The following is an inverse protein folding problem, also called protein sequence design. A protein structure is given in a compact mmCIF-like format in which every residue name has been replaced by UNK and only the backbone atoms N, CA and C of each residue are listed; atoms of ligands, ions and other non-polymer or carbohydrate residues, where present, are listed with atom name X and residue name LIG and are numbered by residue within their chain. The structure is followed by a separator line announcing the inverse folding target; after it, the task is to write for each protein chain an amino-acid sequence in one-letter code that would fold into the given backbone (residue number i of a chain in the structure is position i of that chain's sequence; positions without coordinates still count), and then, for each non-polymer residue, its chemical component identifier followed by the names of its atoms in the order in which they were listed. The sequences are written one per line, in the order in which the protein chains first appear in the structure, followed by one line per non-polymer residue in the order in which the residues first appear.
data_IF_200223176653
#
_entry.id   IF_200223176653
#
_cell.length_a   1.000
_cell.length_b   1.000
_cell.length_c   1.000
_cell.angle_alpha   90.00
_cell.angle_beta   90.00
_cell.angle_gamma   90.00
#
_symmetry.space_group_name_H-M   'P 1'
#
loop_
_entity.id
_entity.type
_entity.pdbx_description
1 polymer ?
#
# COMPACT_ATOMS: atom_id res chain seq x y z
N UNK A 1 -8.38 -26.96 15.39
CA UNK A 1 -7.16 -26.84 14.75
C UNK A 1 -6.72 -25.71 14.89
N UNK A 2 -7.29 -24.26 14.88
CA UNK A 2 -7.18 -23.12 15.20
C UNK A 2 -5.81 -22.83 16.39
N UNK A 3 -6.81 -23.27 17.52
CA UNK A 3 -5.93 -23.12 19.27
C UNK A 3 -4.65 -24.04 18.84
N UNK A 4 -4.48 -25.05 18.63
CA UNK A 4 -3.45 -25.80 18.41
C UNK A 4 -2.38 -25.06 17.35
N UNK A 5 -2.68 -24.50 16.00
CA UNK A 5 -1.56 -23.39 15.67
C UNK A 5 -0.90 -22.51 16.45
N UNK A 6 -1.84 -21.83 16.79
CA UNK A 6 -1.19 -20.95 18.27
C UNK A 6 -0.45 -21.69 19.20
N UNK A 7 -0.82 -22.53 19.62
CA UNK A 7 -0.25 -23.48 20.73
C UNK A 7 0.94 -23.76 19.85
N UNK A 8 0.82 -24.23 18.32
CA UNK A 8 2.45 -24.61 18.02
C UNK A 8 3.25 -23.60 18.07
N UNK A 9 3.06 -22.60 17.35
CA UNK A 9 3.50 -20.99 17.26
C UNK A 9 4.01 -20.46 18.59
N UNK A 10 3.60 -20.31 19.49
CA UNK A 10 4.24 -20.60 20.92
C UNK A 10 5.72 -21.73 21.35
N UNK A 11 5.35 -22.59 21.20
CA UNK A 11 6.17 -23.34 21.20
C UNK A 11 7.57 -23.40 20.24
N UNK A 12 7.37 -23.40 18.79
CA UNK A 12 8.38 -23.11 17.95
C UNK A 12 9.47 -21.87 18.21
N UNK A 13 8.53 -20.63 18.18
CA UNK A 13 9.13 -19.10 18.00
C UNK A 13 9.96 -18.91 16.96
N UNK A 14 9.66 -19.66 15.60
CA UNK A 14 9.92 -19.57 14.09
C UNK A 14 9.45 -17.99 13.47
N UNK A 15 10.47 -17.51 12.89
CA UNK A 15 9.86 -16.81 12.04
C UNK A 15 8.95 -16.79 10.73
N UNK A 16 9.36 -18.09 10.11
CA UNK A 16 8.17 -18.59 9.75
C UNK A 16 7.69 -20.26 9.80
N UNK A 17 6.32 -20.10 9.38
CA UNK A 17 5.40 -19.49 8.12
C UNK A 17 5.11 -17.96 9.08
N UNK A 18 5.03 -16.91 8.25
CA UNK A 18 4.31 -15.95 8.79
C UNK A 18 2.20 -15.83 9.22
N UNK A 19 2.37 -16.01 10.63
CA UNK A 19 1.02 -16.18 10.69
C UNK A 19 0.28 -15.05 11.06
N UNK A 20 -1.10 -15.49 10.24
CA UNK A 20 -2.09 -14.49 10.66
C UNK A 20 -3.35 -15.11 10.63
N UNK A 21 -4.06 -13.84 11.89
CA UNK A 21 -5.44 -14.66 12.33
C UNK A 21 -6.53 -13.41 11.51
N UNK A 22 -7.72 -13.66 10.89
CA UNK A 22 -8.77 -13.66 10.44
C UNK A 22 -9.65 -13.45 12.03
N UNK A 23 -9.66 -12.28 12.62
CA UNK A 23 -10.67 -11.51 13.62
C UNK A 23 -11.70 -11.68 13.02
N UNK A 24 -12.92 -11.91 13.95
CA UNK A 24 -13.73 -11.69 14.26
C UNK A 24 -14.56 -11.41 15.80
N UNK A 25 -15.38 -10.18 16.13
CA UNK A 25 -15.94 -10.42 17.14
C UNK A 25 -16.54 -11.42 18.10
N UNK A 26 -16.86 -12.55 16.86
CA UNK A 26 -17.66 -13.56 17.32
C UNK A 26 -16.57 -14.65 17.79
N UNK A 27 -15.39 -14.25 17.73
CA UNK A 27 -14.30 -15.41 17.93
C UNK A 27 -14.33 -15.87 19.93
N UNK A 28 -13.80 -16.81 20.09
CA UNK A 28 -13.69 -17.16 21.47
C UNK A 28 -13.01 -16.90 22.72
N UNK A 29 -13.33 -16.75 23.63
CA UNK A 29 -12.39 -15.97 24.62
C UNK A 29 -11.52 -16.85 24.31
N UNK A 30 -11.05 -18.13 24.36
CA UNK A 30 -9.65 -19.10 24.59
C UNK A 30 -8.95 -18.72 23.37
N UNK A 31 -8.99 -18.54 21.80
CA UNK A 31 -8.83 -17.94 21.38
C UNK A 31 -7.97 -17.15 20.79
N UNK A 32 -8.73 -15.84 21.53
CA UNK A 32 -8.58 -14.84 21.45
C UNK A 32 -7.56 -14.47 22.57
N UNK A 33 -7.32 -15.36 23.98
CA UNK A 33 -6.16 -15.32 24.45
C UNK A 33 -4.92 -15.54 23.77
N UNK A 34 -5.19 -16.47 23.02
CA UNK A 34 -3.84 -17.13 22.73
C UNK A 34 -3.31 -16.11 21.52
N UNK A 35 -4.10 -15.71 20.56
CA UNK A 35 -3.85 -14.72 19.57
C UNK A 35 -3.21 -13.71 20.62
N UNK A 36 -3.29 -13.24 21.51
CA UNK A 36 -2.60 -12.33 22.79
C UNK A 36 -1.19 -12.51 23.14
N UNK A 37 -1.34 -14.26 23.27
CA UNK A 37 0.19 -14.69 24.04
C UNK A 37 1.04 -14.80 22.97
N UNK A 38 0.50 -15.10 21.62
CA UNK A 38 1.17 -15.15 20.75
C UNK A 38 2.15 -13.59 20.47
N UNK A 39 1.04 -12.30 20.17
CA UNK A 39 1.96 -10.59 20.42
C UNK A 39 2.92 -11.15 21.18
N UNK A 40 2.49 -11.22 22.70
CA UNK A 40 3.50 -10.85 23.82
C UNK A 40 4.29 -11.42 23.71
N UNK A 41 4.89 -12.35 23.04
CA UNK A 41 6.56 -13.57 22.70
C UNK A 41 7.22 -12.14 21.72
N UNK A 42 6.52 -10.97 21.42
CA UNK A 42 7.71 -9.87 20.46
C UNK A 42 8.15 -10.11 19.11
N UNK A 43 7.77 -11.52 18.62
CA UNK A 43 8.35 -11.87 17.21
C UNK A 43 7.59 -11.14 16.36
N UNK A 44 6.42 -10.58 16.41
CA UNK A 44 5.50 -9.77 15.63
C UNK A 44 4.06 -11.02 15.34
N UNK A 45 4.19 -11.76 15.00
CA UNK A 45 2.75 -12.51 14.95
C UNK A 45 1.51 -13.05 16.07
N UNK A 46 0.37 -13.26 15.88
CA UNK A 46 0.14 -13.32 14.28
C UNK A 46 -0.25 -11.47 14.23
N UNK A 47 -0.34 -11.29 12.76
CA UNK A 47 -1.06 -10.31 11.71
C UNK A 47 -2.45 -10.67 11.77
N UNK A 48 -3.17 -9.51 12.37
CA UNK A 48 -4.51 -9.66 12.79
C UNK A 48 -5.30 -8.80 11.56
N UNK A 49 -6.32 -9.69 10.95
CA UNK A 49 -6.94 -9.06 9.72
C UNK A 49 -8.51 -9.37 10.12
N UNK A 50 -9.41 -8.13 9.85
CA UNK A 50 -10.55 -8.38 10.10
C UNK A 50 -11.50 -9.03 9.04
N UNK A 51 -12.12 -9.82 9.25
CA UNK A 51 -13.15 -10.88 8.85
C UNK A 51 -13.79 -10.45 8.00
N UNK A 52 -15.04 -9.47 8.51
CA UNK A 52 -15.88 -9.24 7.95
C UNK A 52 -15.65 -7.80 6.72
N UNK A 53 -14.86 -7.12 7.39
CA UNK A 53 -14.06 -6.13 6.62
C UNK A 53 -13.53 -6.15 4.97
N UNK A 54 -12.80 -7.88 5.31
CA UNK A 54 -12.03 -7.90 4.00
C UNK A 54 -12.86 -8.85 3.41
N UNK A 55 -13.66 -9.31 3.45
CA UNK A 55 -14.65 -10.54 2.93
C UNK A 55 -15.54 -9.37 2.10
N UNK A 56 -16.11 -8.26 2.56
CA UNK A 56 -16.79 -7.43 2.03
C UNK A 56 -15.62 -6.36 1.24
N UNK A 57 -14.81 -5.92 1.10
CA UNK A 57 -13.58 -5.59 0.11
C UNK A 57 -13.71 -6.53 -1.14
N UNK A 58 -13.80 -7.66 -0.94
CA UNK A 58 -13.28 -8.79 -1.90
C UNK A 58 -14.72 -8.49 -2.76
N UNK A 59 -16.07 -8.14 -2.05
CA UNK A 59 -17.08 -8.42 -2.94
C UNK A 59 -17.29 -6.67 -3.72
N UNK A 60 -17.20 -6.12 -2.81
CA UNK A 60 -17.60 -4.53 -3.26
C UNK A 60 -16.96 -3.76 -4.03
N UNK A 61 -15.56 -4.54 -4.56
CA UNK A 61 -14.28 -3.63 -4.76
C UNK A 61 -13.47 -4.49 -5.94
N UNK A 62 -13.43 -5.60 -6.00
CA UNK A 62 -13.17 -6.65 -6.83
C UNK A 62 -14.23 -7.90 -7.22
N UNK A 63 -15.20 -7.56 -7.09
CA UNK A 63 -16.49 -8.10 -7.72
C UNK A 63 -16.43 -10.04 -7.11
N UNK A 64 -15.41 -10.33 -6.16
CA UNK A 64 -15.30 -11.55 -6.00
C UNK A 64 -16.99 -12.35 -5.56
N UNK A 65 -17.65 -13.13 -6.40
CA UNK A 65 -18.37 -13.98 -5.28
C UNK A 65 -18.48 -14.53 -3.78
N UNK A 66 -20.14 -14.03 -3.19
CA UNK A 66 -19.82 -14.08 -1.68
C UNK A 66 -18.64 -15.58 -1.21
N UNK A 67 -19.59 -16.66 -1.98
CA UNK A 67 -18.61 -17.84 -1.31
C UNK A 67 -17.00 -17.67 -1.37
N UNK A 68 -16.69 -17.08 -2.07
CA UNK A 68 -15.04 -17.50 -2.86
C UNK A 68 -14.48 -16.60 -2.16
N UNK A 69 -15.05 -15.15 -1.33
CA UNK A 69 -14.56 -14.25 -0.81
C UNK A 69 -14.53 -14.57 0.88
N UNK A 70 -15.54 -15.08 1.03
CA UNK A 70 -15.76 -15.96 2.66
C UNK A 70 -14.73 -16.65 3.03
N UNK A 71 -13.89 -17.63 1.70
CA UNK A 71 -12.63 -18.30 1.98
C UNK A 71 -11.47 -17.41 2.04
N UNK A 72 -11.30 -16.09 1.78
CA UNK A 72 -10.53 -15.80 1.56
C UNK A 72 -8.57 -15.85 2.54
N UNK A 73 -7.96 -16.05 2.08
CA UNK A 73 -6.21 -15.95 2.57
C UNK A 73 -5.64 -14.92 2.40
N UNK A 74 -4.63 -14.68 3.49
CA UNK A 74 -3.99 -13.25 3.15
C UNK A 74 -2.55 -13.91 1.73
N UNK A 75 -2.18 -13.47 0.72
CA UNK A 75 -1.85 -13.16 -0.32
C UNK A 75 -0.49 -12.24 0.11
N UNK A 76 0.53 -13.31 0.92
CA UNK A 76 1.48 -12.87 1.73
C UNK A 76 1.24 -11.64 2.84
N UNK A 77 1.82 -10.81 2.52
CA UNK A 77 1.94 -10.11 3.77
C UNK A 77 0.46 -9.65 4.48
N UNK A 78 -0.36 -9.02 3.52
CA UNK A 78 -1.84 -8.27 4.13
C UNK A 78 -2.89 -7.86 3.43
N UNK A 79 -2.94 -8.60 1.88
CA UNK A 79 -3.86 -8.44 0.73
C UNK A 79 -4.63 -9.65 1.21
N UNK A 80 -5.71 -9.60 1.44
CA UNK A 80 -7.16 -10.53 1.07
C UNK A 80 -7.17 -11.40 -0.42
N UNK A 81 -7.11 -12.43 -0.39
CA UNK A 81 -7.18 -12.85 -2.09
C UNK A 81 -8.24 -14.51 -1.91
N UNK A 82 -8.54 -15.06 -3.04
CA UNK A 82 -9.25 -15.99 -3.41
C UNK A 82 -7.96 -16.89 -2.87
N UNK A 83 -8.60 -17.98 -1.94
CA UNK A 83 -7.37 -19.22 -1.76
C UNK A 83 -7.91 -20.45 -1.92
N UNK A 84 -9.17 -20.60 -2.71
CA UNK A 84 -9.75 -22.15 -3.38
C UNK A 84 -8.68 -22.39 -4.11
N UNK A 85 -9.15 -24.08 -4.99
CA UNK A 85 -8.30 -24.33 -5.80
C UNK A 85 -8.56 -23.89 -7.16
N UNK A 86 -9.38 -23.27 -7.31
CA UNK A 86 -10.50 -22.73 -8.53
C UNK A 86 -10.13 -20.89 -8.50
N UNK A 87 -8.82 -20.58 -9.33
CA UNK A 87 -8.73 -19.16 -9.23
C UNK A 87 -7.88 -18.41 -8.13
N UNK A 88 -7.57 -19.57 -7.48
CA UNK A 88 -6.03 -19.21 -6.46
C UNK A 88 -5.63 -18.17 -7.10
N UNK A 89 -4.59 -17.42 -6.05
CA UNK A 89 -3.96 -16.41 -6.80
C UNK A 89 -2.40 -17.07 -6.62
N UNK A 90 -1.61 -17.20 -7.83
CA UNK A 90 -0.29 -17.84 -8.43
C UNK A 90 0.91 -17.52 -7.88
N UNK A 91 0.71 -15.79 -8.50
CA UNK A 91 1.74 -15.24 -8.43
C UNK A 91 1.75 -13.40 -7.37
N UNK A 92 2.59 -13.46 -6.48
CA UNK A 92 2.63 -12.18 -6.47
C UNK A 92 2.84 -11.20 -7.28
N UNK A 93 3.47 -11.16 -8.28
CA UNK A 93 4.32 -10.48 -9.09
C UNK A 93 4.24 -10.72 -10.33
N UNK A 94 2.38 -10.91 -10.54
CA UNK A 94 1.44 -9.94 -11.98
C UNK A 94 1.12 -8.75 -12.20
N UNK A 95 2.16 -8.40 -12.34
CA UNK A 95 2.75 -6.77 -12.01
C UNK A 95 2.52 -6.36 -10.97
N UNK A 96 2.85 -6.78 -9.73
CA UNK A 96 2.73 -6.41 -8.63
C UNK A 96 3.93 -5.11 -8.36
N UNK A 97 3.61 -3.93 -7.70
CA UNK A 97 4.54 -3.30 -7.34
C UNK A 97 4.43 -2.00 -6.15
N UNK A 98 5.21 -1.43 -5.90
CA UNK A 98 4.70 -0.74 -5.11
C UNK A 98 5.12 0.71 -5.25
N UNK A 99 3.98 1.69 -5.18
CA UNK A 99 3.55 3.54 -5.46
C UNK A 99 4.40 4.18 -3.98
N UNK A 100 5.30 5.00 -4.11
CA UNK A 100 5.71 6.22 -3.40
C UNK A 100 5.06 7.37 -3.44
N UNK A 101 3.60 7.18 -2.22
CA UNK A 101 2.81 8.22 -2.24
C UNK A 101 3.25 9.67 -2.34
N UNK A 102 4.43 9.72 -1.38
CA UNK A 102 4.84 10.91 -0.41
C UNK A 102 6.02 11.55 -1.92
N UNK A 103 6.54 10.59 -2.95
CA UNK A 103 7.09 11.49 -3.82
C UNK A 103 6.49 12.43 -4.60
N UNK A 104 5.83 12.29 -5.07
CA UNK A 104 4.62 13.11 -5.54
C UNK A 104 4.45 14.53 -4.85
N UNK A 105 4.45 14.61 -3.55
CA UNK A 105 4.85 15.87 -2.98
C UNK A 105 5.78 16.87 -3.24
N UNK A 106 7.08 16.02 -2.93
CA UNK A 106 8.13 16.75 -3.60
C UNK A 106 8.40 17.19 -5.47
N UNK A 107 7.78 16.54 -5.94
CA UNK A 107 7.53 16.70 -7.55
C UNK A 107 6.40 18.02 -7.44
N UNK A 108 5.61 17.99 -6.85
CA UNK A 108 4.65 19.21 -7.05
C UNK A 108 5.09 20.13 -6.67
N UNK A 109 6.23 20.32 -5.42
CA UNK A 109 6.60 21.44 -4.67
C UNK A 109 8.33 21.71 -6.08
N UNK A 110 8.46 21.40 -6.96
CA UNK A 110 9.82 21.45 -7.38
C UNK A 110 9.27 21.19 -9.17
N UNK A 111 7.84 21.41 -9.68
CA UNK A 111 7.36 21.63 -10.80
C UNK A 111 7.23 19.90 -11.68
N UNK A 112 7.32 19.15 -11.08
CA UNK A 112 7.75 17.98 -11.66
C UNK A 112 9.21 17.30 -11.49
N UNK A 113 10.48 18.32 -11.33
CA UNK A 113 11.39 17.92 -11.22
C UNK A 113 11.96 17.29 -9.94
N UNK A 114 12.47 16.29 -10.24
CA UNK A 114 13.64 15.62 -8.98
C UNK A 114 14.63 15.87 -9.26
N UNK A 115 15.03 17.28 -8.18
CA UNK A 115 16.37 17.42 -7.89
C UNK A 115 16.67 16.59 -6.81
N UNK A 116 16.67 15.75 -5.98
CA UNK A 116 16.59 15.07 -4.90
C UNK A 116 17.93 13.61 -5.17
N UNK A 117 17.12 12.92 -6.11
CA UNK A 117 17.64 11.92 -6.19
C UNK A 117 18.02 11.80 -7.76
N UNK A 118 17.42 11.80 -8.83
CA UNK A 118 17.42 11.37 -10.36
C UNK A 118 18.12 12.51 -11.24
N UNK A 119 17.99 14.05 -10.81
CA UNK A 119 18.39 15.26 -11.75
C UNK A 119 17.60 15.34 -13.07
N UNK A 120 15.96 14.80 -12.81
CA UNK A 120 15.34 14.77 -14.30
C UNK A 120 14.24 15.70 -13.94
N UNK A 121 13.63 15.42 -15.41
CA UNK A 121 11.85 15.78 -15.34
C UNK A 121 11.27 14.35 -15.13
N UNK A 122 11.34 14.16 -13.70
CA UNK A 122 10.50 12.72 -13.42
C UNK A 122 8.69 13.11 -13.61
N UNK A 123 8.14 13.93 -13.19
CA UNK A 123 6.55 14.04 -13.16
C UNK A 123 6.19 15.31 -14.83
N UNK A 124 5.25 15.37 -14.48
CA UNK A 124 4.48 16.25 -15.61
C UNK A 124 4.67 17.86 -14.72
N UNK A 125 4.50 18.49 -15.84
CA UNK A 125 5.06 19.97 -15.15
C UNK A 125 3.32 20.78 -14.42
N UNK A 126 3.69 21.14 -13.32
CA UNK A 126 2.84 21.81 -12.86
C UNK A 126 2.86 22.58 -12.10
N UNK A 127 3.63 23.62 -13.20
CA UNK A 127 4.21 24.99 -12.86
C UNK A 127 5.24 25.21 -11.94
N UNK A 128 5.55 26.31 -11.59
CA UNK A 128 6.45 26.84 -10.70
C UNK A 128 5.65 27.30 -9.06
N UNK A 129 5.89 26.27 -8.40
CA UNK A 129 5.28 26.28 -6.91
C UNK A 129 5.58 27.77 -6.02
N UNK A 130 6.03 28.58 -6.38
CA UNK A 130 6.00 29.83 -5.77
C UNK A 130 5.66 30.95 -6.20
N UNK A 131 4.65 30.22 -7.02
CA UNK A 131 3.49 30.88 -7.89
C UNK A 131 1.96 30.09 -7.07
N UNK A 132 1.88 29.47 -6.43
CA UNK A 132 0.82 28.85 -5.59
C UNK A 132 -0.53 30.07 -4.72
N UNK A 133 -1.42 30.10 -4.90
CA UNK A 133 -2.15 30.86 -3.98
C UNK A 133 -2.56 30.45 -2.92
N UNK A 134 -2.56 29.31 -3.18
CA UNK A 134 -4.08 28.68 -2.03
C UNK A 134 -3.45 27.35 -1.76
N UNK A 135 -4.06 26.32 -1.10
CA UNK A 135 -3.62 25.26 -0.58
C UNK A 135 -4.56 24.62 -2.26
N UNK A 136 -5.33 24.59 -2.68
CA UNK A 136 -5.66 24.09 -3.69
C UNK A 136 -4.79 24.06 -5.12
N UNK A 137 -4.63 24.97 -5.24
CA UNK A 137 -3.01 25.17 -5.99
C UNK A 137 -2.13 23.71 -6.01
N UNK A 138 -1.56 23.32 -4.50
CA UNK A 138 -0.59 22.29 -4.35
C UNK A 138 -1.42 21.16 -4.24
N UNK A 139 -2.68 20.91 -3.96
CA UNK A 139 -3.53 19.84 -3.96
C UNK A 139 -3.53 19.56 -5.08
N UNK A 140 -3.76 20.30 -6.12
CA UNK A 140 -4.08 19.92 -7.72
C UNK A 140 -2.63 19.68 -8.35
N UNK A 141 -1.57 20.02 -8.01
CA UNK A 141 -0.22 20.03 -8.38
C UNK A 141 0.06 18.19 -8.03
N UNK A 142 0.18 18.26 -7.04
CA UNK A 142 -0.22 16.58 -6.03
C UNK A 142 -0.55 15.56 -6.26
N UNK A 143 -1.65 16.14 -6.90
CA UNK A 143 -3.17 15.17 -7.67
C UNK A 143 -2.52 14.86 -8.93
N UNK A 144 -2.00 15.94 -9.64
CA UNK A 144 -1.42 15.46 -11.17
C UNK A 144 -0.17 14.54 -11.20
N UNK A 145 1.03 15.10 -10.01
CA UNK A 145 2.11 14.17 -10.08
C UNK A 145 1.65 12.49 -9.44
N UNK A 146 0.49 12.63 -8.84
CA UNK A 146 0.10 11.38 -8.32
C UNK A 146 -0.28 10.34 -9.28
N UNK A 147 -1.51 11.24 -9.78
CA UNK A 147 -2.35 10.42 -11.13
C UNK A 147 -1.30 9.69 -12.41
N UNK A 148 -0.05 10.98 -12.42
CA UNK A 148 0.79 10.00 -13.70
C UNK A 148 1.56 9.08 -12.66
N UNK A 149 2.07 9.14 -11.70
CA UNK A 149 2.97 7.58 -10.92
C UNK A 149 2.10 6.61 -10.80
N UNK A 150 0.90 6.59 -10.81
CA UNK A 150 -0.52 5.64 -10.77
C UNK A 150 -0.70 5.01 -12.31
N UNK A 151 -0.59 5.97 -13.33
CA UNK A 151 -0.44 5.39 -14.40
C UNK A 151 0.55 4.78 -14.92
N UNK A 152 1.70 5.02 -14.31
CA UNK A 152 3.01 4.63 -15.09
C UNK A 152 3.15 3.25 -14.25
N UNK A 153 3.02 3.31 -12.87
CA UNK A 153 2.46 1.91 -12.17
C UNK A 153 2.03 1.13 -12.40
N UNK A 154 0.58 1.10 -12.83
CA UNK A 154 -0.09 0.22 -14.22
C UNK A 154 -0.08 -0.06 -15.33
N UNK A 155 0.81 0.58 -15.95
CA UNK A 155 1.62 0.50 -17.29
C UNK A 155 2.21 -0.40 -17.14
N UNK A 156 3.38 -0.38 -16.30
CA UNK A 156 4.48 -1.51 -15.49
C UNK A 156 3.87 -2.83 -15.68
N UNK A 157 2.40 -2.68 -14.82
CA UNK A 157 2.35 -4.13 -14.19
C UNK A 157 1.51 -4.55 -15.29
N UNK A 158 1.12 -4.00 -16.30
CA UNK A 158 0.06 -4.61 -17.51
C UNK A 158 1.49 -5.93 -18.38
N UNK A 159 2.63 -4.71 -18.86
CA UNK A 159 3.93 -5.25 -19.38
C UNK A 159 4.47 -6.22 -18.60
N UNK A 160 4.41 -6.41 -17.34
CA UNK A 160 5.16 -7.41 -16.42
C UNK A 160 4.37 -8.65 -16.41
N UNK A 161 3.21 -8.27 -16.64
CA UNK A 161 2.20 -9.74 -16.93
C UNK A 161 2.15 -10.38 -18.13
N UNK A 162 2.07 -9.74 -18.54
CA UNK A 162 2.22 -10.35 -20.73
C UNK A 162 3.79 -10.74 -20.67
N UNK A 163 4.61 -10.21 -19.89
CA UNK A 163 6.22 -11.10 -19.78
C UNK A 163 5.95 -12.38 -19.03
N UNK A 164 5.64 -12.20 -17.88
CA UNK A 164 5.20 -13.88 -16.94
C UNK A 164 4.59 -14.93 -17.50
N UNK A 165 3.00 -14.36 -18.19
CA UNK A 165 2.61 -15.35 -19.36
C UNK A 165 3.08 -15.54 -20.43
N UNK A 166 3.81 -15.26 -21.13
CA UNK A 166 4.93 -15.93 -22.10
C UNK A 166 6.16 -16.77 -21.41
N UNK A 167 7.07 -16.21 -20.56
CA UNK A 167 8.57 -16.66 -20.46
C UNK A 167 8.38 -17.29 -19.21
N UNK A 168 7.77 -16.99 -18.10
CA UNK A 168 7.91 -17.44 -16.82
C UNK A 168 6.74 -18.49 -16.40
N UNK A 169 6.37 -18.93 -17.45
CA UNK A 169 4.90 -20.07 -17.26
C UNK A 169 5.47 -21.21 -16.09
N UNK A 170 4.49 -21.55 -15.45
CA UNK A 170 4.93 -23.06 -14.69
C UNK A 170 3.79 -23.77 -14.61
N UNK A 171 3.66 -25.22 -15.33
CA UNK A 171 3.18 -26.14 -15.32
C UNK A 171 2.99 -26.68 -13.86
N UNK A 172 3.93 -27.00 -12.91
CA UNK A 172 3.90 -27.43 -11.37
C UNK A 172 2.40 -26.32 -11.14
N UNK A 173 2.61 -25.14 -11.01
CA UNK A 173 1.77 -24.39 -10.34
C UNK A 173 0.22 -24.37 -10.96
N UNK A 174 0.61 -24.55 -12.08
CA UNK A 174 -0.64 -24.39 -12.96
C UNK A 174 -1.68 -25.58 -12.82
N UNK A 175 -0.88 -26.88 -12.61
CA UNK A 175 -1.20 -28.24 -11.93
C UNK A 175 -1.99 -27.99 -10.85
N UNK A 176 -1.51 -27.06 -9.76
CA UNK A 176 -2.47 -26.86 -8.56
C UNK A 176 -3.75 -26.11 -8.73
N UNK A 177 -4.39 -25.29 -9.85
CA UNK A 177 -5.68 -24.68 -9.98
C UNK A 177 -6.58 -25.20 -10.74
N UNK A 178 -7.84 -25.74 -10.01
CA UNK A 178 -8.53 -26.22 -11.09
C UNK A 178 -8.91 -25.24 -12.64
N UNK A 179 -8.82 -23.96 -12.38
CA UNK A 179 -9.04 -23.85 -14.32
C UNK A 179 -8.29 -23.79 -15.07
N UNK A 180 -6.37 -23.79 -14.06
CA UNK A 180 -5.89 -23.87 -15.36
C UNK A 180 -5.77 -25.59 -15.81
N UNK A 181 -6.15 -26.59 -15.36
CA UNK A 181 -6.59 -27.99 -15.87
C UNK A 181 -7.59 -28.14 -16.63
N UNK A 182 -8.69 -27.91 -15.77
CA UNK A 182 -10.26 -27.52 -17.27
C UNK A 182 -9.84 -26.99 -18.63
N UNK A 183 -9.28 -25.72 -18.43
CA UNK A 183 -9.34 -25.01 -19.57
C UNK A 183 -7.98 -24.78 -20.18
N UNK A 184 -6.68 -26.03 -19.81
CA UNK A 184 -5.46 -26.15 -20.40
C UNK A 184 -4.67 -24.86 -20.14
N UNK A 185 -4.68 -24.00 -19.46
CA UNK A 185 -4.08 -22.50 -19.26
C UNK A 185 -2.68 -23.04 -18.28
N UNK A 186 -1.80 -21.81 -18.66
CA UNK A 186 -0.38 -21.82 -18.27
C UNK A 186 -1.42 -21.00 -16.68
N UNK A 187 -0.25 -21.09 -15.21
CA UNK A 187 -0.38 -20.70 -14.28
C UNK A 187 -0.67 -19.08 -14.23
N UNK A 188 0.09 -18.53 -15.19
CA UNK A 188 0.06 -17.06 -14.62
C UNK A 188 -1.05 -16.12 -16.14
N UNK A 189 -1.29 -16.66 -16.69
CA UNK A 189 -2.58 -16.78 -17.44
C UNK A 189 -3.72 -15.68 -16.76
N UNK A 190 -4.08 -14.83 -17.30
CA UNK A 190 -5.43 -14.20 -16.70
C UNK A 190 -6.75 -14.58 -16.64
N UNK A 191 -6.53 -15.32 -15.08
CA UNK A 191 -8.03 -16.14 -15.10
C UNK A 191 -8.93 -15.48 -14.45
N UNK A 192 -10.20 -15.76 -14.21
CA UNK A 192 -11.04 -15.63 -13.28
C UNK A 192 -11.45 -14.24 -12.26
N UNK A 193 -10.28 -14.58 -11.23
CA UNK A 193 -10.65 -13.05 -10.26
C UNK A 193 -9.28 -12.09 -10.69
N UNK A 194 -9.73 -11.09 -10.17
CA UNK A 194 -8.31 -10.07 -10.26
C UNK A 194 -7.64 -10.09 -9.26
N UNK A 195 -6.25 -9.81 -9.39
CA UNK A 195 -5.07 -9.84 -8.19
C UNK A 195 -5.18 -8.31 -7.49
N UNK A 196 -5.79 -8.33 -6.66
CA UNK A 196 -6.02 -7.15 -5.85
C UNK A 196 -4.81 -6.17 -5.31
N UNK A 197 -3.47 -6.79 -5.34
CA UNK A 197 -2.48 -6.55 -5.04
C UNK A 197 -2.05 -4.95 -5.47
N UNK A 198 -1.97 -4.04 -5.46
CA UNK A 198 -0.80 -2.44 -5.53
C UNK A 198 -0.40 -2.03 -4.01
N UNK A 199 0.76 -1.49 -3.93
CA UNK A 199 0.96 -1.36 -2.62
C UNK A 199 1.03 0.15 -2.25
N UNK A 200 0.24 1.04 -1.93
CA UNK A 200 0.45 2.83 -1.83
C UNK A 200 1.44 2.52 -1.03
N UNK A 201 2.59 3.12 -0.43
CA UNK A 201 3.89 3.28 0.13
C UNK A 201 3.83 4.83 0.82
N UNK A 202 4.40 4.85 2.37
CA UNK A 202 4.51 6.69 2.70
C UNK A 202 3.02 7.53 2.20
N UNK A 203 2.08 6.88 2.54
CA UNK A 203 0.94 7.75 2.73
C UNK A 203 0.58 8.55 3.60
N UNK A 204 0.83 8.45 5.12
CA UNK A 204 1.48 9.03 6.17
C UNK A 204 1.95 10.40 6.04
N UNK A 205 3.20 10.32 5.23
CA UNK A 205 4.27 10.99 5.29
C UNK A 205 3.62 11.93 4.36
N UNK A 206 3.18 11.86 2.96
CA UNK A 206 2.33 12.53 2.13
C UNK A 206 1.38 13.84 2.84
N UNK A 207 0.51 12.51 3.74
CA UNK A 207 -0.94 13.46 4.13
C UNK A 207 -0.20 14.40 5.24
N UNK A 208 0.94 13.89 6.16
CA UNK A 208 1.64 15.21 6.91
C UNK A 208 2.29 15.97 6.16
N UNK A 209 3.03 16.15 5.05
CA UNK A 209 3.62 17.10 3.97
C UNK A 209 2.00 18.12 3.79
N UNK A 210 1.24 17.42 3.26
CA UNK A 210 0.28 18.67 2.81
C UNK A 210 -0.44 19.19 4.03
N UNK A 211 -0.84 18.59 5.44
CA UNK A 211 -1.63 19.07 6.21
C UNK A 211 -0.32 20.23 6.62
N UNK A 212 0.82 19.84 6.84
CA UNK A 212 2.06 21.17 7.32
C UNK A 212 1.75 22.10 6.31
N UNK A 213 2.10 21.88 5.49
CA UNK A 213 1.98 23.17 4.18
C UNK A 213 0.64 23.93 4.57
N UNK A 214 -0.76 23.05 4.48
CA UNK A 214 -1.82 23.77 4.59
C UNK A 214 -2.24 24.79 6.08
N UNK A 215 -1.48 24.48 7.17
CA UNK A 215 -1.36 24.97 8.31
C UNK A 215 -0.14 25.83 8.21
N UNK A 216 0.56 26.05 7.74
CA UNK A 216 2.01 26.98 8.18
C UNK A 216 1.93 27.93 7.00
N UNK A 217 1.53 27.67 6.02
CA UNK A 217 1.30 28.27 4.92
C UNK A 217 0.19 29.01 4.53
N UNK A 218 -1.23 28.49 4.43
CA UNK A 218 -2.37 28.94 3.82
C UNK A 218 -3.03 29.06 4.85
N UNK A 219 -3.12 28.71 5.88
CA UNK A 219 -3.88 28.72 7.37
C UNK A 219 -3.66 29.91 8.29
N UNK A 220 -2.53 29.79 8.93
CA UNK A 220 -1.72 30.78 9.78
C UNK A 220 -0.53 31.49 9.17
N UNK A 221 -0.55 31.21 8.05
CA UNK A 221 0.21 32.41 7.48
C UNK A 221 1.56 32.88 7.85
N UNK A 222 2.69 31.98 8.58
CA UNK A 222 3.71 31.69 9.60
C UNK A 222 4.82 31.88 8.55
N UNK A 223 4.65 31.20 7.15
CA UNK A 223 5.22 31.60 5.96
C UNK A 223 5.00 31.62 4.89
N UNK A 224 5.71 31.71 4.01
CA UNK A 224 5.53 31.90 2.50
C UNK A 224 5.54 30.65 1.74
N UNK A 225 4.80 30.10 0.60
CA UNK A 225 5.11 28.80 0.23
C UNK A 225 6.20 29.14 -0.97
N UNK A 226 6.83 30.36 -0.79
CA UNK A 226 8.34 30.31 -1.45
C UNK A 226 9.11 30.04 -0.26
N UNK A 227 9.33 30.24 1.11
CA UNK A 227 9.88 30.60 2.08
C UNK A 227 10.32 28.93 2.48
N UNK A 228 9.12 28.06 1.86
CA UNK A 228 8.67 26.72 2.50
C UNK A 228 9.48 25.47 1.40
N UNK A 229 9.19 26.10 0.06
CA UNK A 229 9.70 25.60 -1.14
C UNK A 229 11.39 25.98 -0.89
N UNK A 230 11.77 26.89 -0.54
CA UNK A 230 13.62 27.16 -0.50
C UNK A 230 14.05 26.59 0.84
N UNK A 231 13.03 26.23 1.83
CA UNK A 231 13.39 25.13 2.91
C UNK A 231 13.72 23.77 2.62
N UNK A 232 13.11 23.52 1.86
CA UNK A 232 12.68 21.85 1.35
C UNK A 232 13.99 21.95 0.29
N UNK A 233 14.12 22.61 -0.16
CA UNK A 233 15.22 22.58 -1.38
C UNK A 233 16.70 22.55 -0.72
N UNK A 234 16.93 23.41 0.28
CA UNK A 234 17.84 23.68 1.43
C UNK A 234 18.24 22.41 2.20
N UNK A 235 17.24 21.33 2.69
CA UNK A 235 16.90 20.25 3.38
C UNK A 235 17.12 20.51 4.61
N UNK A 236 16.36 22.03 4.89
CA UNK A 236 16.36 22.90 6.32
C UNK A 236 17.26 23.15 6.95
N UNK A 237 18.64 23.41 5.87
CA UNK A 237 19.73 24.26 6.67
C UNK A 237 19.66 25.73 6.73
N UNK A 238 19.58 26.21 8.25
CA UNK A 238 19.08 27.32 8.23
C UNK A 238 17.79 28.04 7.95
N UNK A 239 16.74 26.86 8.06
CA UNK A 239 15.47 27.04 8.56
C UNK A 239 14.92 25.86 9.80
N UNK A 240 15.99 26.16 10.92
CA UNK A 240 15.22 25.39 11.86
C UNK A 240 14.14 25.51 13.08
N UNK A 241 13.66 26.61 12.86
CA UNK A 241 12.61 27.33 13.38
C UNK A 241 11.29 26.54 12.32
N UNK A 242 11.34 26.97 11.45
CA UNK A 242 10.19 26.61 10.53
C UNK A 242 9.85 24.62 9.87
N UNK A 243 11.64 23.99 10.75
CA UNK A 243 11.14 22.66 10.70
C UNK A 243 10.59 22.42 11.86
N UNK A 244 11.07 22.89 13.14
CA UNK A 244 10.11 22.68 14.14
C UNK A 244 8.59 22.91 13.53
N UNK A 245 8.24 24.21 13.75
CA UNK A 245 7.11 24.07 13.21
C UNK A 245 6.47 23.16 12.27
N UNK A 246 7.12 22.66 11.46
CA UNK A 246 6.34 21.64 10.37
C UNK A 246 6.50 19.83 11.20
N UNK A 247 7.18 19.95 12.35
CA UNK A 247 7.30 18.80 12.86
C UNK A 247 5.77 18.59 14.27
N UNK A 248 5.60 20.14 14.31
CA UNK A 248 4.66 19.88 15.34
C UNK A 248 3.26 20.76 15.00
N UNK A 249 2.96 20.67 13.44
CA UNK A 249 1.67 20.69 12.92
C UNK A 249 1.16 19.39 13.58
N UNK A 250 0.00 19.30 13.14
CA UNK A 250 -1.13 18.09 13.00
C UNK A 250 -0.38 16.87 12.24
N UNK A 251 -0.41 16.06 13.12
CA UNK A 251 -0.19 14.50 12.33
C UNK A 251 -1.05 13.28 12.31
N UNK A 252 -1.18 12.97 10.98
CA UNK A 252 -1.60 11.61 10.94
C UNK A 252 -1.42 10.52 11.95
N UNK A 253 -2.68 10.06 12.51
CA UNK A 253 -2.50 8.66 13.55
C UNK A 253 -2.89 9.29 15.03
N UNK A 254 -3.29 10.66 15.34
CA UNK A 254 -3.39 11.70 16.56
C UNK A 254 -4.95 12.03 16.98
N UNK A 255 -5.87 11.45 16.14
CA UNK A 255 -7.50 11.32 15.83
C UNK A 255 -7.69 13.33 15.86
N UNK A 256 -6.69 14.09 14.64
CA UNK A 256 -6.69 15.57 14.33
C UNK A 256 -6.73 14.84 12.15
#
# INVERSE_FOLDING_TARGET
MTDAILEASLNIRTPEPSLSFRYSPKINEKTRHLVFDNIAQGFGFPSIKHEEKNTKMLIDYFHIPPDEAAHWALVLCMAPGVNKRRGTQKSRTEGGGALCVAKPMELAMSGGFDYSLTNVQMGPKTGDPTQFKDFEDVWNAFVEQLKFGVSLHFRNRDVCRRAEIRYCESPFVALMDDICVEEGLGAFENTKYPNTWSDPVSMPDAVNSLAAVKKLVFDDKKYTIADMAKALRANWEGFDEMRQDALDAPKWGNDD
#
